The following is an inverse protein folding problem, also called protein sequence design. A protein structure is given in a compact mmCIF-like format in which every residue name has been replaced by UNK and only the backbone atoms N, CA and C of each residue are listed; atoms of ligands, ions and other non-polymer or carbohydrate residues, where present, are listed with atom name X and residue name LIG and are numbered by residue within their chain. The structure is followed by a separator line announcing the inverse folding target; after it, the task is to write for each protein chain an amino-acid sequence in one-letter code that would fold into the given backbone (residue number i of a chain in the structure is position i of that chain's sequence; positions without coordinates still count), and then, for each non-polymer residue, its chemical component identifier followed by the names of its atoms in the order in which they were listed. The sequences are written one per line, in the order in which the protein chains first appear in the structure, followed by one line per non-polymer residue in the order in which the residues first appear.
data_IF_408517578959
#
_entry.id   IF_408517578959
#
_cell.length_a   1.000
_cell.length_b   1.000
_cell.length_c   1.000
_cell.angle_alpha   90.00
_cell.angle_beta   90.00
_cell.angle_gamma   90.00
#
_symmetry.space_group_name_H-M   'P 1'
#
loop_
_entity.id
_entity.type
_entity.pdbx_description
1 polymer ?
#
# COMPACT_ATOMS: atom_id res chain seq x y z
N UNK A 1 -13.00 -13.97 5.75
CA UNK A 1 -12.82 -12.41 5.41
C UNK A 1 -11.62 -12.43 5.80
N UNK A 2 -10.34 -11.71 5.41
CA UNK A 2 -9.19 -11.32 5.08
C UNK A 2 -9.15 -10.29 5.79
N UNK A 3 -8.22 -9.72 7.28
CA UNK A 3 -7.97 -8.35 7.49
C UNK A 3 -6.89 -7.44 6.73
N UNK A 4 -7.28 -6.05 7.01
CA UNK A 4 -6.70 -5.28 6.05
C UNK A 4 -5.62 -4.88 7.06
N UNK A 5 -4.27 -4.33 7.19
CA UNK A 5 -3.72 -3.45 7.82
C UNK A 5 -2.59 -2.18 6.79
N UNK A 6 -2.98 -1.36 7.67
CA UNK A 6 -2.61 0.02 6.74
C UNK A 6 -1.86 0.93 7.91
N UNK A 7 -0.56 0.74 7.61
CA UNK A 7 1.01 1.68 8.30
C UNK A 7 1.22 2.64 7.36
N UNK A 8 0.08 3.32 8.07
CA UNK A 8 0.60 5.26 7.74
C UNK A 8 2.28 5.33 8.11
N UNK A 9 3.10 5.52 7.46
CA UNK A 9 4.55 5.78 8.44
C UNK A 9 4.99 7.50 7.41
N UNK A 10 3.49 8.14 6.90
CA UNK A 10 4.00 9.33 6.02
C UNK A 10 3.66 10.41 6.94
N UNK A 11 4.85 11.33 7.67
CA UNK A 11 4.38 12.14 8.28
C UNK A 11 3.41 13.35 7.94
N UNK A 12 2.56 13.80 8.53
CA UNK A 12 1.37 14.71 7.94
C UNK A 12 0.60 14.37 6.85
N UNK A 13 0.40 12.83 6.95
CA UNK A 13 -0.41 12.30 5.93
C UNK A 13 -1.98 12.04 6.23
N UNK A 14 -3.30 12.17 6.10
CA UNK A 14 -4.36 11.71 6.71
C UNK A 14 -4.41 10.47 6.49
N UNK A 15 -4.84 9.68 7.01
CA UNK A 15 -5.07 8.45 7.17
C UNK A 15 -6.37 7.66 6.16
N UNK A 16 -7.02 8.62 5.98
CA UNK A 16 -8.19 8.62 5.20
C UNK A 16 -7.68 8.55 3.71
N UNK A 17 -6.80 9.62 3.45
CA UNK A 17 -6.37 9.23 2.12
C UNK A 17 -5.40 8.25 1.98
N UNK A 18 -4.34 7.73 2.84
CA UNK A 18 -3.97 6.49 3.09
C UNK A 18 -4.88 5.24 2.16
N UNK A 19 -6.15 5.35 3.40
CA UNK A 19 -7.16 3.95 2.71
C UNK A 19 -7.24 4.48 1.64
N UNK A 20 -7.92 5.52 0.89
CA UNK A 20 -8.16 5.70 -0.59
C UNK A 20 -7.12 5.37 -1.56
N UNK A 21 -5.55 5.50 -1.06
CA UNK A 21 -5.17 4.94 -1.88
C UNK A 21 -4.30 3.32 -2.32
N UNK A 22 -4.79 2.73 -1.13
CA UNK A 22 -4.72 1.20 -0.86
C UNK A 22 -5.82 0.78 -1.16
N UNK A 23 -7.27 1.39 -1.54
CA UNK A 23 -7.99 0.89 -1.82
C UNK A 23 -8.00 1.18 -3.74
N UNK A 24 -7.33 1.55 -4.34
CA UNK A 24 -6.66 1.82 -5.78
C UNK A 24 -5.56 0.71 -5.82
N UNK A 25 -4.54 0.47 -4.78
CA UNK A 25 -4.00 -0.57 -5.28
C UNK A 25 -4.69 -1.86 -4.89
N UNK A 26 -5.78 -1.85 -4.42
CA UNK A 26 -6.48 -3.28 -4.24
C UNK A 26 -7.47 -3.70 -5.58
N UNK A 27 -7.75 -2.28 -6.48
CA UNK A 27 -8.75 -2.44 -7.35
C UNK A 27 -7.77 -3.17 -8.47
N UNK A 28 -6.46 -2.60 -8.98
CA UNK A 28 -5.60 -2.97 -9.79
C UNK A 28 -5.12 -4.23 -9.47
N UNK A 29 -5.14 -5.03 -8.61
CA UNK A 29 -5.23 -6.44 -8.39
C UNK A 29 -3.90 -6.78 -8.11
N UNK A 30 -3.38 -7.84 -6.88
CA UNK A 30 -2.50 -8.26 -6.72
C UNK A 30 -1.05 -9.05 -7.79
N UNK A 31 -0.18 -8.37 -8.33
CA UNK A 31 0.37 -9.17 -9.00
C UNK A 31 1.53 -10.02 -8.42
N UNK A 32 1.26 -11.46 -8.38
CA UNK A 32 2.06 -12.26 -7.72
C UNK A 32 3.25 -12.61 -8.54
N UNK A 33 4.94 -12.57 -7.71
CA UNK A 33 5.76 -13.18 -8.37
C UNK A 33 5.70 -14.70 -7.81
N UNK A 34 4.89 -15.92 -8.19
CA UNK A 34 4.92 -16.71 -8.29
C UNK A 34 4.26 -17.24 -6.60
N UNK A 35 3.57 -16.64 -5.90
CA UNK A 35 2.97 -16.69 -4.48
C UNK A 35 4.27 -16.39 -3.45
N UNK A 36 5.43 -15.66 -3.98
CA UNK A 36 6.34 -15.27 -2.48
C UNK A 36 6.17 -13.88 -2.48
N UNK A 37 5.98 -13.03 -3.31
CA UNK A 37 6.21 -11.74 -3.73
C UNK A 37 4.87 -10.79 -4.03
N UNK A 38 4.06 -10.12 -3.78
CA UNK A 38 2.98 -9.18 -4.27
C UNK A 38 3.91 -7.72 -4.40
N UNK A 39 3.63 -7.49 -5.91
CA UNK A 39 4.57 -6.03 -6.05
C UNK A 39 5.03 -5.62 -5.46
N UNK A 40 6.49 -5.00 -5.07
CA UNK A 40 7.38 -4.25 -4.58
C UNK A 40 6.90 -2.53 -5.36
N UNK A 41 6.06 -2.28 -4.47
CA UNK A 41 6.27 -0.87 -4.59
C UNK A 41 5.40 -0.11 -5.79
N UNK A 42 3.83 0.04 -4.89
CA UNK A 42 2.74 1.06 -6.19
C UNK A 42 3.39 2.71 -5.87
N UNK A 43 3.77 3.07 -6.86
CA UNK A 43 4.41 4.50 -7.18
C UNK A 43 3.03 5.64 -6.85
N UNK A 44 2.97 6.51 -6.58
CA UNK A 44 1.54 7.42 -6.59
C UNK A 44 2.27 8.74 -6.59
N UNK A 45 2.12 9.51 -7.57
CA UNK A 45 2.25 11.35 -7.31
C UNK A 45 0.97 11.39 -6.56
N UNK A 46 1.29 12.06 -5.03
CA UNK A 46 -0.53 12.97 -4.69
C UNK A 46 0.29 14.02 -3.73
N UNK A 47 -0.49 15.35 -4.54
CA UNK A 47 -0.10 16.76 -4.21
C UNK A 47 1.19 16.93 -4.43
N UNK A 48 2.54 16.49 -5.31
CA UNK A 48 3.53 16.92 -5.41
C UNK A 48 4.52 16.31 -4.89
N UNK A 49 4.34 14.99 -3.95
CA UNK A 49 4.86 14.26 -3.40
C UNK A 49 4.80 12.91 -3.78
N UNK A 50 6.02 11.87 -4.01
CA UNK A 50 6.03 10.81 -3.94
C UNK A 50 5.63 9.71 -2.91
N UNK A 51 4.66 8.90 -3.43
CA UNK A 51 4.19 8.15 -1.87
C UNK A 51 4.37 6.93 -2.62
N UNK A 52 4.92 5.71 -1.82
CA UNK A 52 5.19 4.48 -2.17
C UNK A 52 4.21 3.53 -1.68
N UNK A 53 3.86 3.01 -1.42
CA UNK A 53 2.98 1.78 -1.26
C UNK A 53 3.54 0.80 -1.59
N UNK A 54 3.78 -0.55 -0.01
CA UNK A 54 4.45 -2.22 -0.40
C UNK A 54 3.07 -2.79 0.22
N UNK A 55 2.45 -3.82 -0.71
CA UNK A 55 1.55 -4.64 -0.05
C UNK A 55 2.72 -5.99 0.22
N UNK A 56 2.20 -6.52 1.58
CA UNK A 56 2.80 -7.62 2.12
C UNK A 56 1.82 -8.34 2.29
N UNK A 57 1.83 -9.46 1.84
CA UNK A 57 1.06 -10.95 2.63
C UNK A 57 1.66 -11.20 4.22
N UNK A 58 0.87 -11.52 5.13
CA UNK A 58 0.58 -12.27 6.57
C UNK A 58 -0.14 -13.15 6.03
N UNK A 59 -0.40 -14.36 6.96
CA UNK A 59 -0.35 -15.56 7.54
C UNK A 59 -2.29 -15.74 7.47
N UNK A 60 -3.23 -14.26 7.96
CA UNK A 60 -4.05 -14.22 7.95
C UNK A 60 -4.61 -12.61 7.62
N UNK A 61 -3.56 -11.84 6.92
CA UNK A 61 -4.30 -10.62 6.39
C UNK A 61 -3.13 -9.80 5.40
N UNK A 62 -3.64 -8.82 4.61
CA UNK A 62 -2.62 -8.10 4.22
C UNK A 62 -2.18 -6.75 4.58
N UNK A 63 -0.86 -6.11 4.44
CA UNK A 63 -0.77 -5.74 4.93
C UNK A 63 -0.01 -3.98 4.18
N UNK A 64 -0.77 -2.94 3.92
CA UNK A 64 -0.08 -1.99 3.00
C UNK A 64 0.63 -0.96 3.94
N UNK A 65 2.26 -0.86 3.63
CA UNK A 65 2.87 0.22 4.50
C UNK A 65 3.26 1.19 3.36
N UNK A 66 2.84 2.54 3.62
CA UNK A 66 2.72 3.74 3.22
C UNK A 66 3.83 4.54 3.63
N UNK A 67 5.10 4.91 2.50
CA UNK A 67 6.28 5.99 2.72
C UNK A 67 6.13 7.07 2.24
N UNK A 68 7.17 7.73 2.29
CA UNK A 68 6.88 9.21 1.49
C UNK A 68 8.25 8.64 0.54
N UNK A 69 8.40 8.81 -0.90
CA UNK A 69 9.39 8.51 -1.87
C UNK A 69 9.92 10.23 -1.80
N UNK A 70 11.70 10.05 -1.99
CA UNK A 70 12.46 11.17 -2.41
C UNK A 70 12.13 11.64 -3.28
#
# INVERSE_FOLDING_TARGET
MGKVIIDNRIEDFPDVDALHLVSKVMEKGRISNNGKQYCLGTVYDYQGKRIVIHALLNKQSDRFVLIGGE
#
